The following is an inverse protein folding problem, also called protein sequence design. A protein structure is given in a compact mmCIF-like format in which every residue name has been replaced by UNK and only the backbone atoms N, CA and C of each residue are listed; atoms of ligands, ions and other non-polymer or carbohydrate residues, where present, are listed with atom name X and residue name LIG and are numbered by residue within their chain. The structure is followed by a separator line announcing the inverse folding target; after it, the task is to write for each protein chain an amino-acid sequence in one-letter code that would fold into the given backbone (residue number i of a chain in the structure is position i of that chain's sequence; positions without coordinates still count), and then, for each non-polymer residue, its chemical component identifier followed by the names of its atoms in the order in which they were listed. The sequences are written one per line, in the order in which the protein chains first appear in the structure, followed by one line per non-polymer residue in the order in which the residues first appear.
data_IF_516474909552
#
_entry.id   IF_516474909552
#
_cell.length_a   1.000
_cell.length_b   1.000
_cell.length_c   1.000
_cell.angle_alpha   90.00
_cell.angle_beta   90.00
_cell.angle_gamma   90.00
#
_symmetry.space_group_name_H-M   'P 1'
#
loop_
_entity.id
_entity.type
_entity.pdbx_description
1 polymer ?
#
# COMPACT_ATOMS: atom_id res chain seq x y z
N UNK A 1 -11.46 0.51 20.80
CA UNK A 1 -10.45 -0.32 21.26
C UNK A 1 -9.26 -0.51 20.13
N UNK A 2 -8.15 0.17 20.38
CA UNK A 2 -6.55 0.74 19.44
C UNK A 2 -6.34 -0.43 19.59
N UNK A 3 -6.48 -1.15 18.31
CA UNK A 3 -5.30 -2.60 17.89
C UNK A 3 -4.51 -1.99 17.41
N UNK A 4 -3.66 -2.32 18.71
CA UNK A 4 -2.13 -2.69 18.03
C UNK A 4 -1.81 -3.77 17.41
N UNK A 5 -1.26 -2.74 16.04
CA UNK A 5 -0.20 -3.56 14.98
C UNK A 5 0.44 -4.54 15.77
N UNK A 6 0.43 -5.38 16.29
CA UNK A 6 1.90 -6.78 16.11
C UNK A 6 2.33 -6.87 14.89
N UNK A 7 3.66 -5.93 15.01
CA UNK A 7 4.35 -6.44 13.82
C UNK A 7 5.21 -7.77 14.86
N UNK A 8 5.16 -8.70 13.77
CA UNK A 8 5.68 -10.08 14.20
C UNK A 8 7.31 -9.65 13.84
N UNK A 9 8.05 -9.37 15.17
CA UNK A 9 9.83 -9.12 14.81
C UNK A 9 9.92 -10.17 15.57
N UNK A 10 10.24 -11.37 15.56
CA UNK A 10 10.87 -12.07 15.90
C UNK A 10 11.15 -13.49 14.21
N UNK A 11 12.18 -13.50 13.71
CA UNK A 11 13.05 -14.42 13.58
C UNK A 11 14.22 -14.34 12.92
N UNK A 12 15.40 -14.54 13.91
CA UNK A 12 16.86 -14.91 13.16
C UNK A 12 17.73 -14.32 11.88
N UNK A 13 18.79 -13.90 12.78
CA UNK A 13 19.71 -13.28 11.63
C UNK A 13 20.50 -14.30 11.12
N UNK A 14 20.67 -14.74 9.33
CA UNK A 14 21.44 -14.68 8.85
C UNK A 14 20.82 -14.77 7.01
N UNK A 15 21.23 -13.36 6.65
CA UNK A 15 21.76 -13.73 4.77
C UNK A 15 20.40 -12.55 4.56
N UNK A 16 19.35 -12.43 4.84
CA UNK A 16 18.32 -11.21 3.80
C UNK A 16 18.03 -10.36 4.77
N UNK A 17 18.36 -8.90 4.29
CA UNK A 17 18.22 -7.65 5.20
C UNK A 17 16.45 -7.37 4.74
N UNK A 18 16.00 -7.98 4.15
CA UNK A 18 14.53 -7.81 3.45
C UNK A 18 13.38 -7.95 4.42
N UNK A 19 13.00 -6.91 4.73
CA UNK A 19 11.69 -6.72 5.96
C UNK A 19 10.50 -6.60 5.02
N UNK A 20 9.40 -7.36 5.08
CA UNK A 20 8.39 -7.62 4.32
C UNK A 20 7.17 -7.38 5.20
N UNK A 21 6.56 -6.16 4.51
CA UNK A 21 5.12 -5.80 5.18
C UNK A 21 4.59 -6.52 4.42
N UNK A 22 2.68 -6.90 5.50
CA UNK A 22 1.46 -7.45 4.93
C UNK A 22 0.75 -6.34 5.48
N UNK A 23 -0.58 -5.89 4.84
CA UNK A 23 -1.47 -5.30 4.99
C UNK A 23 -2.54 -6.40 5.17
N UNK A 24 -3.47 -6.30 7.07
CA UNK A 24 -4.11 -7.32 6.99
C UNK A 24 -5.68 -7.31 6.44
N UNK A 25 -6.47 -5.57 5.55
CA UNK A 25 -7.54 -5.78 5.56
C UNK A 25 -8.12 -6.59 4.35
N UNK A 26 -9.10 -7.27 4.64
CA UNK A 26 -9.34 -8.66 3.58
C UNK A 26 -9.81 -7.68 2.40
N UNK A 27 -10.39 -6.90 1.83
CA UNK A 27 -10.57 -6.48 0.59
C UNK A 27 -9.27 -5.40 -0.42
N UNK A 28 -8.22 -5.13 0.63
CA UNK A 28 -7.29 -4.74 -0.21
C UNK A 28 -6.04 -5.22 0.29
N UNK A 29 -6.08 -6.33 0.08
CA UNK A 29 -4.59 -7.19 0.45
C UNK A 29 -3.20 -6.27 -0.68
N UNK A 30 -2.15 -5.65 -0.18
CA UNK A 30 -1.13 -5.75 -0.20
C UNK A 30 0.69 -6.26 0.36
N UNK A 31 1.41 -6.51 -0.60
CA UNK A 31 2.59 -7.17 -0.15
C UNK A 31 3.54 -6.12 -0.53
N UNK A 32 4.40 -5.68 0.66
CA UNK A 32 5.64 -4.90 0.26
C UNK A 32 6.87 -5.32 0.78
N UNK A 33 8.05 -5.27 0.26
CA UNK A 33 8.98 -6.04 0.50
C UNK A 33 10.18 -4.82 0.57
N UNK A 34 11.22 -4.42 1.56
CA UNK A 34 12.33 -3.30 1.33
C UNK A 34 13.59 -4.37 1.99
N UNK A 35 14.72 -3.88 1.39
CA UNK A 35 15.84 -3.78 1.94
C UNK A 35 16.36 -2.10 2.36
N UNK A 36 17.87 -2.07 2.68
CA UNK A 36 17.98 -1.09 2.91
C UNK A 36 18.00 0.35 1.77
N UNK A 37 17.97 -0.15 0.56
CA UNK A 37 17.83 1.07 -0.30
C UNK A 37 16.83 1.22 -1.68
N UNK A 38 15.94 0.05 -1.41
CA UNK A 38 14.65 -0.41 -2.47
C UNK A 38 13.60 -0.76 -1.46
N UNK A 39 12.41 -0.26 -1.98
CA UNK A 39 11.19 -0.77 -1.38
C UNK A 39 10.20 -1.38 -2.34
N UNK A 40 9.75 -2.05 -3.01
CA UNK A 40 8.86 -2.96 -3.61
C UNK A 40 7.39 -3.02 -2.44
N UNK A 41 6.32 -2.81 -3.43
CA UNK A 41 5.11 -2.62 -3.52
C UNK A 41 4.32 -3.20 -4.32
N UNK A 42 3.48 -4.21 -4.13
CA UNK A 42 2.73 -4.95 -5.24
C UNK A 42 1.55 -5.10 -4.72
N UNK A 43 0.50 -5.07 -5.47
CA UNK A 43 -0.74 -4.49 -5.17
C UNK A 43 -1.80 -5.75 -6.60
N UNK A 44 -1.91 -6.98 -5.78
CA UNK A 44 -1.99 -8.31 -6.85
C UNK A 44 -3.79 -8.26 -7.40
N UNK A 45 -4.58 -7.47 -6.48
CA UNK A 45 -5.76 -7.07 -7.13
C UNK A 45 -6.29 -6.59 -8.35
N UNK A 46 -4.91 -5.12 -8.56
CA UNK A 46 -5.54 -4.83 -9.78
C UNK A 46 -3.92 -4.65 -10.79
N UNK A 47 -3.36 -5.74 -10.27
CA UNK A 47 -1.96 -6.04 -11.00
C UNK A 47 -0.43 -4.45 -11.25
N UNK A 48 -1.01 -3.68 -10.08
CA UNK A 48 -0.17 -2.60 -9.70
C UNK A 48 1.06 -2.79 -8.81
N UNK A 49 2.17 -2.46 -9.33
CA UNK A 49 3.69 -2.55 -8.86
C UNK A 49 4.31 -1.16 -8.62
N UNK A 50 4.64 -0.81 -7.62
CA UNK A 50 6.02 0.48 -7.18
C UNK A 50 6.92 0.07 -6.75
N UNK A 51 7.79 0.89 -7.40
CA UNK A 51 9.14 1.02 -6.78
C UNK A 51 10.04 1.87 -6.40
N UNK A 52 10.49 2.13 -5.15
CA UNK A 52 10.90 3.11 -4.45
C UNK A 52 12.56 3.05 -4.38
N UNK A 53 13.17 4.29 -4.26
CA UNK A 53 15.10 4.27 -4.33
C UNK A 53 14.93 5.13 -2.64
N UNK A 54 15.00 4.45 -1.51
CA UNK A 54 15.06 4.57 -0.38
C UNK A 54 15.94 5.68 -0.26
N UNK A 55 17.07 5.49 -1.06
CA UNK A 55 18.53 6.34 -0.49
C UNK A 55 18.31 8.10 -0.97
N UNK A 56 17.60 7.75 -2.23
CA UNK A 56 17.78 9.29 -2.93
C UNK A 56 16.19 9.81 -2.87
N UNK A 57 15.27 9.05 -2.58
CA UNK A 57 13.77 9.00 -2.02
C UNK A 57 12.97 8.77 -0.96
N UNK A 58 13.34 8.90 0.31
CA UNK A 58 13.24 8.53 1.58
C UNK A 58 11.62 8.89 1.81
N UNK A 59 11.29 9.93 1.09
CA UNK A 59 9.61 10.12 0.99
C UNK A 59 8.79 9.59 -0.01
N UNK A 60 9.35 8.91 -0.61
CA UNK A 60 8.66 7.43 -1.78
C UNK A 60 7.87 8.10 -2.46
N UNK A 61 7.98 9.58 -2.96
CA UNK A 61 7.53 10.16 -4.19
C UNK A 61 7.95 9.86 -5.53
N UNK A 62 8.76 9.23 -5.87
CA UNK A 62 8.64 8.66 -7.50
C UNK A 62 8.78 7.42 -7.34
N UNK A 63 7.64 6.59 -8.34
CA UNK A 63 7.76 5.60 -8.58
C UNK A 63 8.68 5.84 -9.69
N UNK A 64 9.21 4.54 -9.92
CA UNK A 64 10.15 3.91 -10.59
C UNK A 64 10.44 2.90 -11.03
N UNK A 65 8.98 2.60 -11.52
CA UNK A 65 8.49 0.91 -11.91
C UNK A 65 8.75 1.00 -13.26
N UNK A 66 8.33 2.04 -14.01
CA UNK A 66 8.23 2.12 -15.80
C UNK A 66 9.59 2.27 -16.28
N UNK A 67 10.97 2.38 -15.44
CA UNK A 67 11.72 2.79 -15.66
C UNK A 67 13.15 1.34 -16.24
N UNK A 68 12.84 1.31 -17.02
CA UNK A 68 13.55 0.03 -17.72
C UNK A 68 15.22 -0.14 -17.17
N UNK A 69 15.74 0.97 -16.88
CA UNK A 69 17.12 0.26 -16.18
C UNK A 69 17.30 -0.03 -14.39
N UNK A 70 15.81 -0.06 -13.96
CA UNK A 70 15.66 -0.60 -12.60
C UNK A 70 15.22 -1.68 -12.58
N UNK A 71 14.90 -2.43 -13.75
CA UNK A 71 14.67 -3.70 -13.82
C UNK A 71 14.67 -5.15 -13.33
N UNK A 72 16.12 -4.58 -13.11
CA UNK A 72 17.11 -5.80 -12.32
C UNK A 72 16.84 -6.22 -10.69
N UNK A 73 16.61 -4.66 -10.41
CA UNK A 73 16.16 -4.60 -8.89
C UNK A 73 14.68 -4.99 -8.77
N UNK A 74 13.87 -4.58 -9.63
CA UNK A 74 12.56 -5.52 -9.18
C UNK A 74 12.53 -6.59 -9.61
N UNK A 75 12.97 -7.20 -10.06
CA UNK A 75 13.38 -8.90 -10.15
C UNK A 75 13.87 -9.27 -9.27
N UNK A 76 15.06 -8.71 -8.60
CA UNK A 76 15.85 -9.06 -7.18
C UNK A 76 14.58 -8.80 -6.17
N UNK A 77 13.93 -8.24 -6.12
CA UNK A 77 12.64 -7.96 -5.00
C UNK A 77 11.96 -9.12 -5.44
N UNK A 78 11.31 -8.87 -6.26
CA UNK A 78 9.75 -10.04 -6.26
C UNK A 78 10.77 -11.64 -6.14
N UNK A 79 11.59 -11.55 -6.63
CA UNK A 79 12.42 -13.06 -6.03
C UNK A 79 12.68 -13.27 -4.38
N UNK A 80 12.79 -11.96 -3.73
CA UNK A 80 13.09 -12.39 -2.18
C UNK A 80 11.10 -11.83 -1.73
N UNK A 81 10.20 -11.59 -2.64
CA UNK A 81 9.09 -11.56 -1.81
C UNK A 81 8.70 -13.26 -2.25
N UNK A 82 8.97 -13.47 -2.97
CA UNK A 82 8.64 -15.01 -3.33
C UNK A 82 9.16 -16.19 -2.09
N UNK A 83 10.13 -15.97 -2.38
CA UNK A 83 11.12 -16.99 -1.03
C UNK A 83 10.41 -16.54 0.42
N UNK A 84 10.18 -15.20 0.75
CA UNK A 84 9.69 -14.70 1.82
C UNK A 84 7.71 -15.27 1.94
N UNK A 85 7.27 -15.29 1.14
CA UNK A 85 5.83 -15.81 0.88
C UNK A 85 5.93 -17.46 1.31
N UNK A 86 6.87 -18.33 0.61
CA UNK A 86 7.15 -19.68 0.77
C UNK A 86 7.47 -19.75 2.19
N UNK A 87 8.30 -19.31 3.01
CA UNK A 87 8.44 -19.41 4.10
C UNK A 87 7.76 -19.20 5.51
N UNK A 88 6.61 -18.73 5.35
CA UNK A 88 5.48 -18.21 6.05
C UNK A 88 4.13 -18.84 5.67
N UNK A 89 4.48 -19.63 4.49
CA UNK A 89 3.53 -20.58 3.85
C UNK A 89 2.41 -19.63 3.11
N UNK A 90 2.64 -17.98 2.60
CA UNK A 90 1.45 -17.22 2.21
C UNK A 90 1.36 -17.34 0.52
N UNK A 91 0.21 -17.70 -0.04
CA UNK A 91 -0.36 -18.59 -1.22
C UNK A 91 -0.98 -17.74 -2.21
N UNK A 92 -0.66 -16.12 -1.91
CA UNK A 92 -0.93 -15.16 -2.92
C UNK A 92 -0.25 -14.78 -3.82
N UNK A 93 -1.23 -14.77 -4.88
CA UNK A 93 -0.48 -15.10 -6.31
C UNK A 93 0.29 -13.25 -6.65
N UNK A 94 1.00 -13.39 -7.00
CA UNK A 94 2.00 -12.14 -7.53
C UNK A 94 1.85 -11.64 -8.70
N UNK A 95 1.49 -10.62 -8.90
CA UNK A 95 1.96 -9.81 -10.60
C UNK A 95 3.45 -10.15 -11.08
N UNK A 96 3.80 -10.76 -12.04
CA UNK A 96 5.22 -10.35 -12.92
C UNK A 96 5.46 -9.40 -13.87
N UNK A 97 4.50 -8.42 -13.72
CA UNK A 97 4.22 -7.18 -14.56
C UNK A 97 3.65 -6.46 -14.02
N UNK A 98 4.37 -5.07 -14.00
CA UNK A 98 2.93 -3.77 -13.31
C UNK A 98 2.05 -3.38 -15.20
N UNK A 99 1.11 -3.76 -14.21
CA UNK A 99 -0.33 -3.75 -15.34
C UNK A 99 -1.33 -3.43 -14.91
N UNK A 100 -0.80 -1.64 -14.20
CA UNK A 100 -1.90 -0.82 -13.78
C UNK A 100 -3.22 -0.65 -14.83
N UNK A 101 -4.44 -0.86 -14.20
CA UNK A 101 -5.65 -0.63 -15.12
C UNK A 101 -5.25 0.22 -16.37
N UNK A 102 -5.54 0.00 -17.79
CA UNK A 102 -5.10 0.99 -18.84
C UNK A 102 -5.72 2.44 -18.48
N UNK A 103 -6.44 2.89 -17.88
CA UNK A 103 -6.83 4.45 -17.48
C UNK A 103 -7.30 4.36 -15.70
N UNK A 104 -7.13 5.36 -15.33
CA UNK A 104 -7.69 5.38 -13.94
C UNK A 104 -9.18 5.47 -14.71
N UNK A 105 -9.98 4.67 -14.52
CA UNK A 105 -10.97 4.28 -14.50
C UNK A 105 -11.75 5.56 -14.25
N UNK A 106 -12.51 6.93 -14.99
CA UNK A 106 -12.77 7.80 -15.17
C UNK A 106 -13.06 8.28 -13.60
N UNK A 107 -12.90 9.13 -12.50
CA UNK A 107 -13.42 9.19 -11.25
C UNK A 107 -14.68 9.39 -11.62
N UNK A 108 -15.56 8.37 -11.28
CA UNK A 108 -16.93 8.12 -11.43
C UNK A 108 -17.38 9.79 -10.34
N UNK A 109 -17.65 10.79 -11.26
CA UNK A 109 -18.05 11.89 -10.79
C UNK A 109 -19.18 11.40 -9.47
N UNK A 110 -18.48 11.29 -8.53
CA UNK A 110 -19.75 11.14 -7.36
C UNK A 110 -20.42 12.11 -7.36
N UNK A 111 -21.42 11.91 -8.18
CA UNK A 111 -22.50 13.37 -7.63
C UNK A 111 -23.30 12.71 -6.18
N UNK A 112 -22.34 13.79 -5.26
CA UNK A 112 -22.99 14.14 -4.27
C UNK A 112 -24.29 15.22 -3.87
N UNK A 113 -24.55 16.10 -5.14
CA UNK A 113 -25.66 16.63 -5.04
C UNK A 113 -27.25 15.86 -4.66
N UNK A 114 -27.85 16.18 -3.92
CA UNK A 114 -29.05 15.96 -3.25
C UNK A 114 -28.55 15.25 -1.79
N UNK A 115 -26.85 14.26 -1.59
CA UNK A 115 -27.06 13.59 -0.62
C UNK A 115 -26.78 14.56 0.93
N UNK A 116 -27.77 14.26 2.29
CA UNK A 116 -27.92 14.67 3.30
C UNK A 116 -26.55 14.09 3.84
N UNK A 117 -25.80 14.86 4.15
CA UNK A 117 -24.74 15.09 4.98
C UNK A 117 -24.59 15.58 6.07
N UNK A 118 -24.31 14.51 7.20
CA UNK A 118 -24.78 14.63 8.74
C UNK A 118 -23.61 14.50 9.31
N UNK A 119 -23.49 14.93 10.67
CA UNK A 119 -22.10 15.61 11.28
C UNK A 119 -21.45 14.50 12.00
N UNK A 120 -20.01 14.20 11.98
CA UNK A 120 -19.99 12.86 12.83
C UNK A 120 -20.18 12.96 14.25
N UNK A 121 -20.20 11.86 15.19
CA UNK A 121 -20.18 12.19 16.31
C UNK A 121 -18.82 12.22 17.01
N UNK A 122 -17.90 12.40 16.45
CA UNK A 122 -16.37 12.79 17.23
C UNK A 122 -16.08 14.37 16.18
N UNK A 123 -16.66 15.34 15.78
CA UNK A 123 -16.68 16.13 14.94
C UNK A 123 -17.07 17.17 16.37
N UNK A 124 -16.08 18.15 16.85
CA UNK A 124 -16.60 18.99 17.76
C UNK A 124 -17.29 19.80 17.63
N UNK A 125 -17.96 20.45 18.84
CA UNK A 125 -19.57 21.26 18.27
C UNK A 125 -19.22 22.49 17.54
N UNK A 126 -17.74 22.80 17.57
CA UNK A 126 -17.64 24.35 16.46
C UNK A 126 -17.30 23.91 15.24
N UNK A 127 -16.96 22.80 14.89
CA UNK A 127 -17.16 22.26 13.18
C UNK A 127 -18.63 21.99 12.71
N UNK A 128 -19.23 21.16 14.02
CA UNK A 128 -20.85 21.22 13.69
C UNK A 128 -21.51 22.47 13.30
N UNK A 129 -21.28 23.54 14.04
CA UNK A 129 -22.08 24.96 14.36
C UNK A 129 -21.44 25.46 12.82
N UNK A 130 -19.94 25.45 12.17
CA UNK A 130 -19.74 25.97 11.32
C UNK A 130 -20.15 25.62 9.77
N UNK A 131 -20.29 24.50 9.59
CA UNK A 131 -20.16 23.74 8.65
C UNK A 131 -21.77 22.74 8.56
N UNK A 132 -22.61 22.88 9.47
CA UNK A 132 -23.55 22.36 9.32
C UNK A 132 -25.30 23.12 10.41
N UNK A 133 -24.53 24.25 10.56
CA UNK A 133 -25.60 25.19 11.03
C UNK A 133 -26.07 24.98 13.16
N UNK A 134 -27.05 25.90 13.46
CA UNK A 134 -27.98 25.46 14.76
C UNK A 134 -28.90 25.23 14.44
N UNK A 135 -29.15 24.13 13.42
CA UNK A 135 -30.69 23.59 13.01
C UNK A 135 -30.73 21.83 13.35
N UNK A 136 -31.07 21.57 14.48
CA UNK A 136 -31.91 19.74 13.92
C UNK A 136 -33.05 20.35 15.02
#
# INVERSE_FOLDING_TARGET
MILRAKACCHCGKEGNPAFAIRSFYRSFRSSAIRDERWKLIVYPKIGHIQLFDLQKDPQETTNLIDRREYSAHVRRLLRLMKQWQAKVGDKLELPSLNMPPARPARPSMINLTGKKRSPDQWQPDWIVRKYFGESQ
#
